data_IF_567195838945
#
_entry.id   IF_567195838945
#
_cell.length_a   1.000
_cell.length_b   1.000
_cell.length_c   1.000
_cell.angle_alpha   90.00
_cell.angle_beta   90.00
_cell.angle_gamma   90.00
#
_symmetry.space_group_name_H-M   'P 1'
#
loop_
_entity.id
_entity.type
_entity.pdbx_description
1 polymer ?
#
# COMPACT_ATOMS: atom_id res chain seq x y z
N UNK A 1 4.26 -3.04 14.97
CA UNK A 1 4.20 -2.13 14.40
C UNK A 1 4.81 -1.22 15.25
N UNK A 2 4.57 -1.14 16.51
CA UNK A 2 5.32 -0.08 17.40
C UNK A 2 7.06 0.03 16.90
N UNK A 3 7.99 -1.01 16.74
CA UNK A 3 9.20 -1.13 16.91
C UNK A 3 9.43 -0.32 15.37
N UNK A 4 8.81 -0.34 14.29
CA UNK A 4 8.72 0.43 13.28
C UNK A 4 8.60 1.70 13.37
N UNK A 5 7.83 2.37 13.98
CA UNK A 5 7.10 3.39 14.10
C UNK A 5 7.93 4.36 15.12
N UNK A 6 8.60 3.48 15.79
CA UNK A 6 9.91 4.33 17.15
C UNK A 6 11.41 3.96 16.50
N UNK A 7 11.54 2.82 16.03
CA UNK A 7 12.81 2.89 15.61
C UNK A 7 13.08 3.38 13.53
N UNK A 8 12.12 3.13 12.89
CA UNK A 8 12.83 3.08 11.87
C UNK A 8 12.10 4.56 11.08
N UNK A 9 10.98 5.48 11.54
CA UNK A 9 9.96 6.25 11.40
C UNK A 9 10.74 7.50 12.54
N UNK A 10 11.51 6.90 13.46
CA UNK A 10 11.98 7.59 14.47
C UNK A 10 11.09 8.42 15.43
N UNK A 11 9.50 8.61 15.15
CA UNK A 11 8.51 8.99 15.76
C UNK A 11 8.45 8.84 17.59
N UNK A 12 8.40 9.51 17.95
CA UNK A 12 8.38 9.85 18.96
C UNK A 12 7.79 11.87 19.86
N UNK A 13 6.17 11.18 20.59
CA UNK A 13 5.89 13.10 20.49
C UNK A 13 6.76 13.81 21.20
N UNK A 14 7.68 13.24 22.38
CA UNK A 14 8.46 14.27 22.96
C UNK A 14 10.09 14.72 22.88
N UNK A 15 9.77 13.79 21.55
CA UNK A 15 11.70 14.19 20.83
C UNK A 15 11.74 14.34 19.32
N UNK A 16 12.72 15.35 19.25
CA UNK A 16 12.61 15.53 18.03
C UNK A 16 13.71 14.73 17.06
N UNK A 17 13.88 13.68 17.10
CA UNK A 17 14.28 12.78 16.67
C UNK A 17 13.75 12.60 15.29
N UNK A 18 14.56 12.46 14.11
CA UNK A 18 14.42 12.20 12.60
C UNK A 18 14.36 10.89 12.65
N UNK A 19 13.54 10.12 11.88
CA UNK A 19 13.49 8.56 11.21
C UNK A 19 14.18 8.98 10.05
N UNK A 20 14.48 7.29 9.19
CA UNK A 20 14.68 7.12 8.20
C UNK A 20 14.79 8.04 6.98
N UNK A 21 13.29 8.37 7.03
CA UNK A 21 12.78 9.42 6.07
C UNK A 21 12.64 10.86 6.41
N UNK A 22 12.87 11.06 7.19
CA UNK A 22 12.95 12.48 7.81
C UNK A 22 12.19 12.36 8.86
N UNK A 23 12.01 13.63 9.67
CA UNK A 23 11.10 14.15 10.97
C UNK A 23 9.80 13.69 10.63
N UNK A 24 8.83 12.71 11.23
CA UNK A 24 7.97 12.70 11.54
C UNK A 24 6.73 13.50 12.30
N UNK A 25 5.99 14.29 11.68
CA UNK A 25 5.18 15.23 12.39
C UNK A 25 3.60 13.75 12.37
N UNK A 26 2.91 13.39 11.79
CA UNK A 26 2.33 12.58 12.24
C UNK A 26 1.87 11.24 11.18
N UNK A 27 1.25 10.44 11.80
CA UNK A 27 0.74 8.89 11.08
C UNK A 27 -0.47 8.54 11.54
N UNK A 28 -0.98 8.06 10.60
CA UNK A 28 -2.23 7.11 10.52
C UNK A 28 -2.42 5.61 9.65
N UNK A 29 -2.29 4.62 10.92
CA UNK A 29 -2.20 3.11 10.24
C UNK A 29 -3.28 2.40 10.33
N UNK A 30 -3.70 1.58 9.41
CA UNK A 30 -5.21 0.75 9.86
C UNK A 30 -4.77 -0.82 9.39
N UNK A 31 -4.78 -1.64 9.92
CA UNK A 31 -4.39 -3.22 10.14
C UNK A 31 -5.52 -3.65 9.78
N UNK A 32 -5.80 -4.51 8.22
CA UNK A 32 -6.63 -5.43 8.03
C UNK A 32 -6.15 -6.94 7.48
N UNK A 33 -7.17 -7.68 7.82
CA UNK A 33 -6.15 -8.82 6.96
C UNK A 33 -6.96 -9.37 5.74
N UNK A 34 -5.78 -9.59 4.67
CA UNK A 34 -6.21 -10.13 3.38
C UNK A 34 -7.00 -11.15 3.09
N UNK A 35 -7.45 -11.85 1.56
CA UNK A 35 -7.95 -12.37 1.38
C UNK A 35 -7.48 -14.02 1.86
N UNK A 36 -6.15 -13.78 2.10
CA UNK A 36 -5.53 -14.75 2.43
C UNK A 36 -5.21 -15.16 3.55
N UNK A 37 -5.52 -14.14 4.45
CA UNK A 37 -5.94 -14.16 6.31
C UNK A 37 -4.54 -13.47 6.73
N UNK A 38 -3.48 -13.66 5.82
CA UNK A 38 -2.56 -12.11 6.61
C UNK A 38 -2.70 -11.05 7.09
N UNK A 39 -2.24 -10.65 8.29
CA UNK A 39 -2.71 -9.05 8.48
C UNK A 39 -1.48 -8.27 8.03
N UNK A 40 -2.15 -6.78 7.09
CA UNK A 40 -1.78 -5.95 6.12
C UNK A 40 -1.82 -4.51 7.03
N UNK A 41 -0.70 -3.73 7.21
CA UNK A 41 -0.86 -2.30 7.61
C UNK A 41 -0.99 -1.43 6.74
N UNK A 42 -2.11 -0.96 6.36
CA UNK A 42 -2.06 0.51 5.07
C UNK A 42 -1.73 2.21 5.76
N UNK A 43 -0.56 2.45 5.65
CA UNK A 43 -0.29 3.66 6.34
C UNK A 43 -0.09 5.00 5.90
N UNK A 44 -0.71 6.10 6.24
CA UNK A 44 0.00 7.46 5.85
C UNK A 44 1.01 8.12 7.02
N UNK A 45 1.90 8.14 6.39
CA UNK A 45 3.26 9.19 7.36
C UNK A 45 3.22 10.26 6.56
N UNK A 46 3.10 11.44 7.38
CA UNK A 46 3.41 13.05 7.04
C UNK A 46 4.88 13.09 7.71
N UNK A 47 6.00 13.53 6.96
CA UNK A 47 6.80 14.16 7.12
C UNK A 47 6.75 15.32 7.02
N UNK A 48 7.69 16.29 7.91
CA UNK A 48 7.68 17.62 8.31
C UNK A 48 9.07 18.19 7.34
N UNK A 49 8.33 19.81 6.73
CA UNK A 49 8.92 20.10 5.44
C UNK A 49 9.02 19.40 4.17
N UNK A 50 7.86 18.58 3.85
CA UNK A 50 7.61 17.75 2.54
C UNK A 50 6.76 18.84 1.77
N UNK A 51 7.29 19.35 0.69
CA UNK A 51 6.35 20.23 -0.29
C UNK A 51 5.47 19.40 -1.02
N UNK A 52 4.51 20.51 -1.65
CA UNK A 52 3.67 19.72 -2.40
C UNK A 52 4.42 19.59 -3.80
N UNK A 53 4.12 18.17 -4.44
CA UNK A 53 4.60 17.94 -5.66
C UNK A 53 4.73 19.02 -6.87
N UNK A 54 3.38 19.97 -7.09
CA UNK A 54 3.67 20.87 -7.58
C UNK A 54 5.01 21.93 -7.33
N UNK A 55 5.10 21.92 -6.11
CA UNK A 55 5.79 22.94 -5.46
C UNK A 55 7.14 23.04 -5.76
N UNK A 56 7.28 21.76 -5.46
CA UNK A 56 8.98 21.19 -5.58
C UNK A 56 9.52 21.21 -7.82
N UNK A 57 8.30 20.68 -8.01
CA UNK A 57 8.48 21.05 -9.95
C UNK A 57 8.77 22.46 -9.72
N UNK A 58 8.19 23.44 -9.67
CA UNK A 58 8.47 24.53 -9.90
C UNK A 58 9.69 25.12 -9.58
N UNK A 59 9.77 24.52 -8.02
CA UNK A 59 11.42 25.19 -7.85
C UNK A 59 12.39 24.49 -8.29
N UNK A 60 12.10 23.68 -8.94
CA UNK A 60 13.22 22.60 -9.81
C UNK A 60 13.04 23.28 -11.37
N UNK A 61 12.41 23.64 -11.59
CA UNK A 61 11.74 24.67 -12.84
C UNK A 61 13.21 25.92 -12.92
N UNK A 62 12.92 26.72 -11.93
CA UNK A 62 13.28 28.02 -11.58
C UNK A 62 14.48 27.78 -10.91
N UNK A 63 14.83 26.70 -11.06
CA UNK A 63 16.93 26.27 -10.24
C UNK A 63 17.11 24.91 -10.77
N UNK A 64 17.14 24.80 -12.22
CA UNK A 64 17.32 23.89 -12.90
C UNK A 64 18.39 23.09 -12.10
N UNK A 65 19.86 24.17 -12.43
CA UNK A 65 21.09 23.74 -11.88
C UNK A 65 21.87 24.18 -11.12
N UNK A 66 20.54 24.61 -9.81
CA UNK A 66 21.00 25.51 -8.92
C UNK A 66 21.16 24.36 -7.41
N UNK A 67 21.36 24.85 -6.37
CA UNK A 67 21.45 24.19 -5.27
C UNK A 67 20.33 23.34 -4.68
N UNK A 68 18.55 23.69 -4.96
CA UNK A 68 17.17 23.11 -4.69
C UNK A 68 17.55 21.76 -5.65
N UNK A 69 17.95 21.63 -6.86
CA UNK A 69 17.71 20.81 -7.60
C UNK A 69 18.48 19.64 -7.08
N UNK A 70 20.11 20.38 -6.94
CA UNK A 70 21.06 19.18 -6.87
C UNK A 70 20.84 18.32 -5.40
N UNK A 71 20.45 19.33 -4.46
CA UNK A 71 20.68 18.67 -2.88
C UNK A 71 19.05 18.01 -3.29
N UNK A 72 17.98 18.16 -3.68
CA UNK A 72 16.73 17.21 -3.85
C UNK A 72 17.44 15.60 -4.60
N UNK A 73 18.37 15.53 -5.54
CA UNK A 73 18.41 14.53 -6.29
C UNK A 73 19.85 14.00 -5.45
N UNK A 74 20.47 14.48 -5.06
CA UNK A 74 21.19 14.12 -3.78
C UNK A 74 20.36 13.48 -2.78
N UNK A 75 19.23 13.55 -1.94
CA UNK A 75 18.03 13.15 -1.15
C UNK A 75 17.82 11.94 -1.74
N UNK A 76 17.30 12.26 -2.75
CA UNK A 76 16.72 10.85 -2.95
C UNK A 76 17.69 9.56 -3.82
N UNK A 77 19.21 10.02 -4.13
CA UNK A 77 20.08 8.72 -4.24
C UNK A 77 20.84 8.46 -3.39
N UNK A 78 20.86 9.18 -1.91
CA UNK A 78 21.09 8.55 -0.85
C UNK A 78 20.32 7.54 -0.16
N UNK A 79 18.91 7.91 -0.70
CA UNK A 79 17.53 7.28 0.27
C UNK A 79 17.06 6.39 0.01
N UNK A 80 17.53 6.12 -1.95
CA UNK A 80 16.42 5.12 -2.90
C UNK A 80 17.80 4.22 -3.31
N UNK A 81 18.45 3.13 -2.99
CA UNK A 81 19.32 1.89 -3.73
C UNK A 81 18.62 1.11 -4.63
N UNK A 82 18.78 0.58 -6.23
CA UNK A 82 18.03 -0.09 -6.56
C UNK A 82 19.54 -0.81 -7.55
N UNK A 83 20.21 -1.68 -6.92
CA UNK A 83 21.20 -2.42 -7.61
C UNK A 83 21.32 -3.60 -6.10
N UNK A 84 21.80 -4.43 -6.57
CA UNK A 84 22.39 -5.77 -5.13
C UNK A 84 23.84 -4.90 -4.96
N UNK A 85 24.18 -4.45 -3.64
CA UNK A 85 25.39 -4.22 -3.22
C UNK A 85 26.52 -5.18 -3.39
N UNK A 86 27.51 -4.71 -3.52
CA UNK A 86 29.11 -6.12 -4.01
C UNK A 86 29.05 -7.22 -2.58
N UNK A 87 29.05 -8.18 -3.29
CA UNK A 87 29.19 -9.36 -2.11
C UNK A 87 30.95 -9.09 -1.32
N UNK A 88 31.05 -9.94 -0.16
CA UNK A 88 31.89 -9.53 0.76
C UNK A 88 32.41 -10.70 1.07
N UNK A 89 33.31 -11.64 0.27
CA UNK A 89 34.16 -12.40 -0.17
C UNK A 89 35.09 -12.67 1.07
N UNK A 90 34.75 -12.14 2.20
CA UNK A 90 35.11 -13.09 3.97
C UNK A 90 35.21 -14.24 4.17
N UNK A 91 36.33 -15.18 4.24
CA UNK A 91 36.05 -16.24 4.78
C UNK A 91 35.86 -16.28 6.23
N UNK A 92 36.15 -15.41 6.90
CA UNK A 92 36.21 -15.36 8.62
C UNK A 92 34.89 -14.68 8.88
N UNK A 93 34.21 -14.10 7.62
CA UNK A 93 33.06 -13.97 8.19
C UNK A 93 31.61 -14.55 8.11
N UNK A 94 31.28 -15.23 9.30
CA UNK A 94 30.46 -16.72 8.60
C UNK A 94 28.75 -15.79 9.50
N UNK A 95 27.63 -15.46 8.50
CA UNK A 95 26.38 -14.92 8.92
C UNK A 95 25.15 -16.00 9.19
N UNK A 96 24.00 -15.86 9.83
CA UNK A 96 22.91 -16.19 9.34
C UNK A 96 22.18 -16.68 7.92
N UNK A 97 22.42 -15.63 7.53
CA UNK A 97 21.74 -15.34 5.99
C UNK A 97 22.81 -15.99 4.88
N UNK A 98 23.98 -16.40 5.49
CA UNK A 98 24.71 -18.06 4.18
C UNK A 98 23.92 -19.03 4.62
N UNK A 99 23.16 -19.58 5.44
CA UNK A 99 22.83 -20.52 5.68
C UNK A 99 21.23 -20.66 5.22
N UNK A 100 20.68 -19.69 5.36
CA UNK A 100 18.88 -19.26 5.77
C UNK A 100 18.73 -18.45 5.29
N UNK A 101 17.35 -18.21 4.65
CA UNK A 101 16.57 -17.78 3.85
C UNK A 101 17.00 -16.24 4.51
N UNK A 102 17.37 -14.81 3.85
CA UNK A 102 17.81 -13.96 4.93
C UNK A 102 16.42 -13.25 5.52
N UNK A 103 15.33 -13.46 4.95
CA UNK A 103 13.86 -12.83 5.63
C UNK A 103 13.59 -14.04 6.98
N UNK A 104 14.32 -15.06 7.06
CA UNK A 104 13.93 -15.85 8.47
C UNK A 104 14.87 -15.89 9.42
N UNK A 105 16.20 -14.65 9.15
CA UNK A 105 16.78 -14.77 10.53
C UNK A 105 16.57 -13.25 11.22
N UNK A 106 17.34 -12.52 12.07
CA UNK A 106 17.03 -11.46 12.64
C UNK A 106 18.52 -10.75 12.48
N UNK A 107 19.38 -11.44 11.58
CA UNK A 107 20.64 -10.66 10.84
C UNK A 107 21.76 -10.52 11.26
N UNK A 108 22.99 -10.71 11.38
CA UNK A 108 24.16 -10.90 11.78
C UNK A 108 24.04 -10.64 13.47
N UNK A 109 24.90 -10.82 14.45
CA UNK A 109 25.06 -10.57 15.80
C UNK A 109 26.26 -9.15 15.49
N UNK A 110 26.02 -8.47 16.32
CA UNK A 110 26.89 -7.08 16.25
C UNK A 110 27.85 -7.06 17.27
N UNK A 111 27.90 -8.04 18.44
CA UNK A 111 28.91 -8.44 19.07
C UNK A 111 30.49 -8.97 18.82
N UNK A 112 30.94 -7.86 17.97
CA UNK A 112 32.20 -8.36 17.11
C UNK A 112 32.95 -7.00 17.08
N UNK A 113 34.31 -7.16 16.50
CA UNK A 113 34.99 -6.50 16.34
C UNK A 113 34.95 -4.89 15.58
N UNK A 114 34.96 -3.75 16.08
CA UNK A 114 34.39 -2.68 14.63
C UNK A 114 34.54 -2.69 13.97
N UNK A 115 35.85 -3.26 13.50
CA UNK A 115 36.68 -3.65 12.28
C UNK A 115 35.68 -4.89 11.09
N UNK A 116 35.05 -5.63 11.83
CA UNK A 116 34.44 -6.64 11.13
C UNK A 116 32.81 -5.92 11.13
N UNK A 117 32.56 -5.23 11.62
CA UNK A 117 30.84 -4.81 11.66
C UNK A 117 30.87 -4.56 10.28
N UNK A 118 31.26 -3.14 9.77
CA UNK A 118 30.97 -2.76 8.52
C UNK A 118 30.74 -4.54 7.24
N UNK A 119 31.89 -4.77 6.90
CA UNK A 119 31.87 -5.91 6.18
C UNK A 119 30.83 -7.10 6.74
N UNK A 120 30.20 -6.81 7.82
CA UNK A 120 29.32 -8.26 7.88
C UNK A 120 28.34 -7.67 7.90
N UNK A 121 27.96 -6.44 8.18
CA UNK A 121 26.55 -5.72 7.82
C UNK A 121 26.28 -5.44 5.91
N UNK A 122 27.56 -5.20 5.47
CA UNK A 122 27.37 -4.99 3.68
C UNK A 122 26.97 -6.75 3.32
N UNK A 123 27.78 -7.66 3.81
CA UNK A 123 27.46 -9.17 3.37
C UNK A 123 25.73 -9.72 3.50
N UNK A 124 25.26 -9.08 4.44
CA UNK A 124 23.60 -9.55 5.49
C UNK A 124 23.19 -8.39 3.75
N UNK A 125 23.46 -7.46 4.22
CA UNK A 125 22.92 -6.62 3.36
C UNK A 125 22.82 -7.28 1.77
N UNK A 126 24.06 -7.35 1.07
CA UNK A 126 23.80 -8.18 0.13
C UNK A 126 22.95 -9.52 -0.10
N UNK A 127 22.87 -10.42 1.14
CA UNK A 127 21.98 -11.50 0.98
C UNK A 127 20.55 -11.05 0.84
N UNK A 128 20.18 -10.16 1.41
CA UNK A 128 18.75 -9.71 1.77
C UNK A 128 18.47 -8.81 0.43
N UNK A 129 19.32 -8.43 -0.18
CA UNK A 129 19.02 -7.68 -1.07
C UNK A 129 18.71 -8.48 -2.56
N UNK A 130 19.71 -9.76 -2.80
CA UNK A 130 19.30 -10.83 -3.70
C UNK A 130 18.41 -11.58 -3.58
N UNK A 131 18.13 -11.82 -2.60
CA UNK A 131 17.04 -12.88 -2.12
C UNK A 131 15.54 -12.41 -2.34
N UNK A 132 15.63 -10.75 -1.55
CA UNK A 132 14.21 -9.94 -1.68
C UNK A 132 13.74 -9.11 -2.51
N UNK A 133 14.99 -8.58 -3.07
CA UNK A 133 14.50 -7.11 -4.09
C UNK A 133 14.75 -8.19 -5.47
N UNK A 134 15.75 -9.06 -5.95
CA UNK A 134 15.83 -9.55 -7.36
C UNK A 134 14.55 -9.89 -7.73
N UNK A 135 14.11 -9.54 -8.87
CA UNK A 135 12.65 -9.74 -9.30
C UNK A 135 13.26 -11.13 -10.48
N UNK A 136 12.28 -11.95 -10.00
CA UNK A 136 12.25 -13.37 -11.12
C UNK A 136 10.88 -13.36 -11.62
N UNK A 137 11.31 -12.74 -13.13
CA UNK A 137 9.41 -13.13 -13.98
C UNK A 137 8.84 -14.41 -13.52
N UNK A 138 7.62 -14.18 -13.22
CA UNK A 138 6.69 -15.03 -13.36
C UNK A 138 5.54 -15.38 -14.09
N UNK A 139 4.32 -16.22 -13.96
CA UNK A 139 3.07 -15.70 -15.18
C UNK A 139 2.46 -14.34 -14.39
N UNK A 140 2.81 -14.47 -13.17
CA UNK A 140 2.01 -12.53 -12.54
C UNK A 140 2.70 -11.19 -13.21
N UNK A 141 3.78 -11.31 -13.62
CA UNK A 141 4.27 -10.51 -14.45
C UNK A 141 3.98 -10.25 -15.81
N UNK A 142 3.14 -11.52 -16.51
CA UNK A 142 2.41 -10.73 -17.89
C UNK A 142 1.20 -11.36 -17.55
N UNK A 143 0.44 -11.43 -16.30
CA UNK A 143 -1.44 -11.31 -16.32
C UNK A 143 -1.86 -10.50 -17.32
N UNK A 144 -1.34 -9.48 -17.83
CA UNK A 144 -2.40 -8.57 -19.13
C UNK A 144 -1.88 -8.54 -20.41
N UNK A 145 -1.00 -9.70 -20.88
CA UNK A 145 -0.39 -9.61 -22.02
C UNK A 145 -1.47 -10.56 -22.90
N UNK A 146 -1.73 -9.86 -23.97
CA UNK A 146 -2.89 -10.28 -25.18
C UNK A 146 -2.35 -11.16 -25.69
N UNK A 147 -0.63 -11.75 -26.06
CA UNK A 147 -0.23 -12.28 -26.99
C UNK A 147 0.47 -11.70 -27.82
N UNK A 148 0.70 -12.75 -28.84
CA UNK A 148 1.76 -11.97 -30.01
C UNK A 148 0.57 -11.07 -30.54
N UNK A 149 0.65 -9.77 -31.70
CA UNK A 149 1.89 -9.51 -31.95
C UNK A 149 2.85 -8.23 -30.62
N UNK A 150 1.34 -8.48 -29.40
CA UNK A 150 1.72 -7.34 -28.69
C UNK A 150 2.95 -7.78 -27.67
N UNK A 151 4.26 -6.76 -27.57
CA UNK A 151 5.68 -7.46 -26.50
C UNK A 151 5.14 -7.54 -25.40
N UNK A 152 5.77 -9.02 -24.62
CA UNK A 152 5.79 -9.35 -23.31
C UNK A 152 6.56 -8.87 -22.70
N UNK A 153 5.90 -7.79 -21.74
CA UNK A 153 6.42 -6.70 -21.23
C UNK A 153 5.81 -6.69 -19.51
N UNK A 154 6.81 -6.71 -18.62
CA UNK A 154 6.48 -7.17 -17.10
C UNK A 154 5.58 -5.79 -16.93
N UNK A 155 4.53 -6.52 -16.12
CA UNK A 155 3.51 -5.42 -15.37
C UNK A 155 4.26 -4.13 -14.39
N UNK A 156 5.27 -4.97 -13.94
CA UNK A 156 5.97 -3.86 -12.78
C UNK A 156 7.11 -3.08 -13.41
N UNK A 157 7.00 -3.11 -14.76
CA UNK A 157 7.96 -2.12 -15.36
C UNK A 157 9.65 -2.38 -14.58
N UNK A 158 9.69 -4.00 -14.64
CA UNK A 158 11.40 -4.36 -14.13
C UNK A 158 11.98 -5.17 -15.05
N UNK A 159 13.09 -4.81 -16.43
CA UNK A 159 13.52 -5.40 -17.28
C UNK A 159 15.09 -5.23 -17.15
N UNK A 160 15.69 -6.44 -17.44
CA UNK A 160 17.07 -6.11 -17.99
C UNK A 160 17.91 -5.02 -18.38
N UNK A 161 17.32 -4.59 -19.10
CA UNK A 161 17.79 -3.69 -20.67
C UNK A 161 17.02 -2.17 -19.65
N UNK A 162 16.54 -2.09 -18.38
CA UNK A 162 16.48 -0.83 -17.83
C UNK A 162 17.97 -0.58 -16.94
N UNK A 163 18.58 0.52 -17.53
CA UNK A 163 19.81 0.58 -17.27
C UNK A 163 19.61 2.26 -17.60
N UNK A 164 19.86 3.41 -16.37
CA UNK A 164 20.52 4.68 -16.47
C UNK A 164 21.49 4.45 -15.63
N UNK A 165 22.67 4.92 -15.97
CA UNK A 165 24.15 5.15 -14.80
C UNK A 165 23.43 6.79 -14.31
N UNK A 166 22.87 7.82 -14.82
CA UNK A 166 22.98 9.29 -14.08
C UNK A 166 21.79 9.62 -14.25
N UNK A 167 21.49 10.22 -13.22
CA UNK A 167 19.83 11.31 -12.85
C UNK A 167 20.18 12.62 -13.89
N UNK A 168 19.03 12.69 -14.16
CA UNK A 168 18.63 13.94 -15.36
C UNK A 168 17.12 14.10 -14.72
N UNK A 169 17.13 15.78 -14.83
CA UNK A 169 16.10 16.41 -14.48
C UNK A 169 15.43 17.08 -16.25
N UNK A 170 14.22 16.98 -16.70
CA UNK A 170 14.19 17.54 -17.87
C UNK A 170 13.52 18.67 -17.84
N UNK A 171 14.02 19.50 -18.35
CA UNK A 171 14.06 21.35 -18.45
C UNK A 171 13.18 21.83 -18.98
N UNK A 172 12.07 21.17 -19.60
CA UNK A 172 10.66 21.88 -19.77
C UNK A 172 9.79 21.09 -18.70
N UNK A 173 9.62 19.66 -18.33
CA UNK A 173 8.54 19.24 -17.44
C UNK A 173 9.09 19.36 -16.02
N UNK A 174 10.33 19.63 -15.91
CA UNK A 174 10.91 19.41 -14.21
C UNK A 174 10.47 17.92 -13.68
N UNK A 175 10.56 16.75 -14.56
CA UNK A 175 10.52 15.64 -14.59
C UNK A 175 11.83 15.61 -13.96
N UNK A 176 12.19 14.26 -12.18
CA UNK A 176 13.19 13.94 -12.16
C UNK A 176 13.42 12.49 -13.19
N UNK A 177 14.54 12.19 -13.23
CA UNK A 177 14.53 10.84 -14.20
C UNK A 177 15.93 9.97 -12.99
N UNK A 178 15.87 9.71 -12.02
CA UNK A 178 16.36 8.46 -11.20
C UNK A 178 17.45 7.85 -12.39
N UNK A 179 18.86 7.66 -11.69
CA UNK A 179 19.73 6.47 -11.99
C UNK A 179 19.00 5.37 -11.72
N UNK A 180 19.00 4.14 -12.62
CA UNK A 180 19.17 2.83 -12.29
C UNK A 180 19.93 2.06 -12.68
N UNK A 181 20.71 1.47 -11.38
CA UNK A 181 21.81 0.60 -11.98
C UNK A 181 21.25 -1.11 -12.06
N UNK A 182 20.06 -1.72 -11.49
CA UNK A 182 19.90 -2.29 -12.41
C UNK A 182 18.48 -2.60 -11.96
N UNK A 183 17.50 -2.84 -13.60
CA UNK A 183 16.48 -2.78 -14.03
C UNK A 183 15.69 -3.79 -13.18
N UNK A 184 16.01 -4.95 -12.69
CA UNK A 184 15.56 -6.18 -11.99
C UNK A 184 15.18 -6.11 -10.77
N UNK A 185 16.16 -5.29 -10.08
CA UNK A 185 15.76 -4.82 -8.87
C UNK A 185 14.91 -3.87 -8.49
N UNK A 186 13.91 -4.35 -7.29
CA UNK A 186 13.31 -3.75 -6.59
C UNK A 186 13.69 -2.31 -5.89
N UNK A 187 13.31 -0.92 -5.84
CA UNK A 187 13.83 0.26 -5.28
C UNK A 187 13.76 0.02 -3.66
N UNK A 188 14.84 0.38 -2.75
CA UNK A 188 14.94 0.03 -1.38
C UNK A 188 15.34 1.20 -0.81
N UNK A 189 15.45 1.28 0.70
CA UNK A 189 16.21 1.92 1.38
C UNK A 189 16.92 0.98 2.52
N UNK A 190 18.35 1.18 2.63
CA UNK A 190 19.26 0.33 2.79
C UNK A 190 19.37 -0.35 4.53
N UNK A 191 18.44 1.15 4.95
CA UNK A 191 18.58 1.28 6.61
C UNK A 191 17.02 0.64 7.24
N UNK A 192 16.02 0.35 5.94
CA UNK A 192 14.25 -0.08 6.19
C UNK A 192 14.51 -1.82 5.52
N UNK A 193 15.53 -1.86 4.94
CA UNK A 193 15.56 -3.16 4.16
C UNK A 193 16.29 -3.96 5.32
N UNK A 194 17.34 -3.94 5.49
CA UNK A 194 18.44 -4.35 7.12
C UNK A 194 17.33 -4.69 8.38
N UNK A 195 16.62 -3.82 8.84
CA UNK A 195 15.57 -3.81 9.63
C UNK A 195 14.19 -4.56 9.54
N UNK A 196 13.81 -4.17 8.14
CA UNK A 196 12.71 -5.55 7.69
C UNK A 196 12.97 -6.53 7.06
N UNK A 197 13.67 -6.81 6.52
CA UNK A 197 14.21 -7.82 5.88
C UNK A 197 13.48 -8.52 4.88
N UNK A 198 12.05 -7.79 4.23
CA UNK A 198 11.54 -8.10 2.95
C UNK A 198 11.01 -7.28 1.81
N UNK A 199 10.76 -7.75 1.27
CA UNK A 199 10.61 -7.22 -0.19
C UNK A 199 9.65 -5.63 -0.18
N UNK A 200 10.24 -4.65 -0.46
CA UNK A 200 10.10 -3.27 -0.75
C UNK A 200 9.91 -2.77 -2.01
N UNK A 201 8.99 -1.65 -2.11
CA UNK A 201 9.46 -0.97 -2.95
C UNK A 201 9.23 0.76 -2.83
N UNK A 202 10.57 1.41 -2.72
CA UNK A 202 10.46 2.48 -2.58
C UNK A 202 10.43 3.83 -3.69
N UNK A 203 9.44 4.47 -3.89
CA UNK A 203 9.58 5.04 -5.05
C UNK A 203 8.92 7.01 -4.90
N UNK A 204 9.69 7.69 -5.26
CA UNK A 204 9.33 9.20 -5.10
C UNK A 204 8.51 9.39 -6.55
N UNK A 205 7.46 10.25 -5.69
CA UNK A 205 6.30 10.65 -6.51
C UNK A 205 6.17 12.06 -6.64
N UNK A 206 6.93 12.51 -7.80
CA UNK A 206 7.02 13.91 -7.78
C UNK A 206 5.86 15.12 -8.93
N UNK A 207 4.97 14.27 -8.94
CA UNK A 207 3.98 14.56 -9.76
C UNK A 207 2.81 14.88 -9.48
N UNK A 208 2.12 15.73 -9.21
CA UNK A 208 0.33 16.38 -8.65
C UNK A 208 -0.52 14.67 -9.08
N UNK A 209 -0.38 14.88 -9.99
CA UNK A 209 -1.49 13.86 -10.85
C UNK A 209 -1.52 12.33 -9.96
N UNK A 210 -0.11 12.02 -10.34
CA UNK A 210 0.69 10.52 -9.74
C UNK A 210 0.28 10.64 -8.42
N UNK A 211 0.54 11.60 -7.47
CA UNK A 211 0.17 11.81 -6.01
C UNK A 211 -1.19 11.57 -5.65
N UNK A 212 -1.65 12.55 -6.50
CA UNK A 212 -3.44 11.71 -6.37
C UNK A 212 -3.90 10.95 -6.21
N UNK A 213 -3.44 10.16 -7.75
CA UNK A 213 -4.03 8.93 -7.89
C UNK A 213 -3.54 7.67 -7.29
N UNK A 214 -2.04 7.87 -6.02
CA UNK A 214 -1.83 7.37 -5.45
C UNK A 214 -2.33 7.42 -4.26
N UNK A 215 -3.03 8.58 -3.56
CA UNK A 215 -3.52 9.07 -2.58
C UNK A 215 -4.95 8.25 -2.19
N UNK A 216 -5.37 8.58 -3.53
CA UNK A 216 -6.98 7.74 -3.74
C UNK A 216 -6.79 6.51 -3.73
N UNK A 217 -5.27 5.53 -3.88
CA UNK A 217 -5.68 3.72 -4.10
C UNK A 217 -4.97 3.46 -2.53
N UNK A 218 -4.05 4.43 -2.07
CA UNK A 218 -4.25 3.97 -0.93
C UNK A 218 -5.50 4.10 0.40
N UNK A 219 -6.13 4.98 0.31
CA UNK A 219 -7.64 5.64 0.44
C UNK A 219 -8.42 4.68 0.54
N UNK A 220 -8.19 3.58 -0.51
CA UNK A 220 -9.63 2.87 -0.94
C UNK A 220 -9.47 1.87 0.07
N UNK A 221 -8.06 1.50 0.63
CA UNK A 221 -7.48 0.29 1.11
C UNK A 221 -7.18 0.45 2.88
N UNK A 222 -7.16 1.72 3.04
CA UNK A 222 -7.62 2.27 4.33
C UNK A 222 -9.28 2.22 4.94
N UNK A 223 -9.74 2.36 3.75
CA UNK A 223 -11.19 2.98 4.03
C UNK A 223 -12.27 1.47 3.31
N UNK A 224 -11.71 0.32 3.28
CA UNK A 224 -11.94 -0.41 2.73
C UNK A 224 -13.11 -1.14 3.68
N UNK A 225 -13.93 -1.43 3.07
CA UNK A 225 -14.99 -1.64 4.12
C UNK A 225 -14.66 -3.78 4.01
N UNK A 226 -14.78 -3.92 6.00
CA UNK A 226 -14.61 -5.61 6.35
C UNK A 226 -15.40 -6.64 5.70
N UNK A 227 -16.50 -6.13 5.52
CA UNK A 227 -17.88 -6.46 5.23
C UNK A 227 -18.01 -7.02 3.23
N UNK A 228 -17.45 -8.09 3.12
CA UNK A 228 -17.38 -8.40 1.37
C UNK A 228 -19.10 -8.83 1.09
N UNK A 229 -19.24 -8.54 -0.53
CA UNK A 229 -20.65 -8.05 -0.91
C UNK A 229 -20.87 -9.51 -0.51
N UNK A 230 -20.69 -10.83 -0.84
CA UNK A 230 -20.82 -12.21 -1.15
C UNK A 230 -21.01 -12.83 0.41
N UNK A 231 -20.51 -12.26 1.34
CA UNK A 231 -20.74 -12.90 2.90
C UNK A 231 -22.07 -11.62 3.12
N UNK A 232 -22.21 -10.40 2.85
CA UNK A 232 -23.60 -9.79 2.62
C UNK A 232 -24.78 -10.76 2.33
N UNK A 233 -24.79 -11.00 0.71
CA UNK A 233 -25.37 -11.76 0.16
C UNK A 233 -26.06 -13.26 0.84
N UNK A 234 -24.80 -13.95 1.06
CA UNK A 234 -25.27 -15.17 1.90
C UNK A 234 -25.92 -15.34 3.13
N UNK A 235 -25.83 -14.30 3.99
CA UNK A 235 -26.29 -13.97 5.21
C UNK A 235 -27.76 -13.56 5.25
N UNK A 236 -27.73 -12.45 3.88
CA UNK A 236 -29.29 -12.08 3.62
C UNK A 236 -30.50 -13.15 3.34
N UNK A 237 -29.94 -14.10 2.38
CA UNK A 237 -30.47 -15.32 2.44
C UNK A 237 -30.73 -16.43 3.32
N UNK A 238 -29.69 -16.34 3.82
CA UNK A 238 -30.07 -17.29 5.32
C UNK A 238 -31.45 -16.37 5.97
N UNK A 239 -31.41 -15.57 6.23
CA UNK A 239 -31.80 -14.39 7.23
C UNK A 239 -33.65 -14.41 6.09
N UNK A 240 -33.70 -14.20 5.54
CA UNK A 240 -35.18 -14.36 4.14
C UNK A 240 -35.24 -15.98 4.06
N UNK A 241 -34.56 -17.10 4.31
CA UNK A 241 -35.15 -18.25 4.48
C UNK A 241 -35.45 -18.54 5.74
N UNK A 242 -35.16 -18.26 6.79
CA UNK A 242 -35.43 -18.35 8.64
C UNK A 242 -36.67 -17.75 8.53
N UNK A 243 -37.06 -16.44 8.17
CA UNK A 243 -38.36 -15.67 7.93
C UNK A 243 -39.25 -16.09 7.45
N UNK A 244 -39.35 -16.60 6.29
CA UNK A 244 -40.15 -17.55 5.74
C UNK A 244 -40.46 -18.84 6.50
N UNK A 245 -39.83 -19.47 7.18
CA UNK A 245 -40.04 -20.72 8.41
C UNK A 245 -40.34 -20.38 9.47
N UNK A 246 -40.76 -19.45 9.88
CA UNK A 246 -40.98 -18.94 11.13
C UNK A 246 -42.32 -17.82 11.35
N UNK A 247 -42.87 -18.03 9.97
CA UNK A 247 -44.32 -16.99 10.59
C UNK A 247 -45.55 -17.31 9.61
N UNK A 248 -46.51 -18.02 10.61
CA UNK A 248 -47.96 -18.92 10.56
C UNK A 248 -48.98 -17.16 10.43
N UNK A 249 -48.52 -16.59 10.98
CA UNK A 249 -49.47 -15.50 11.43
C UNK A 249 -49.19 -14.08 11.10
N UNK A 250 -49.95 -12.99 10.11
CA UNK A 250 -50.08 -12.04 9.14
C UNK A 250 -50.58 -10.87 10.63
N UNK A 251 -49.48 -10.35 11.18
CA UNK A 251 -49.68 -8.73 11.52
C UNK A 251 -48.24 -8.00 11.45
N UNK A 252 -47.94 -6.79 10.97
CA UNK A 252 -47.21 -5.51 10.55
C UNK A 252 -46.11 -5.91 9.62
N UNK A 253 -46.11 -5.84 8.59
CA UNK A 253 -44.97 -5.68 7.89
C UNK A 253 -43.64 -4.95 8.04
N UNK A 254 -43.67 -3.88 8.70
CA UNK A 254 -42.75 -3.25 9.09
C UNK A 254 -42.08 -3.92 10.13
N UNK A 255 -42.78 -4.43 11.56
CA UNK A 255 -42.21 -5.18 11.97
C UNK A 255 -41.70 -6.76 11.44
N UNK A 256 -42.10 -7.25 10.35
CA UNK A 256 -41.42 -8.48 9.86
C UNK A 256 -39.97 -7.84 9.06
N UNK A 257 -40.42 -6.69 8.11
CA UNK A 257 -39.25 -6.25 7.72
C UNK A 257 -38.37 -5.55 8.70
N UNK A 258 -37.97 -5.53 9.82
CA UNK A 258 -37.27 -4.88 11.03
C UNK A 258 -36.76 -6.32 11.56
N UNK A 259 -37.60 -7.17 11.75
CA UNK A 259 -36.62 -8.68 12.29
C UNK A 259 -35.78 -9.25 11.35
N UNK A 260 -36.07 -9.50 9.79
CA UNK A 260 -35.55 -9.68 8.78
C UNK A 260 -34.43 -8.99 8.71
N UNK A 261 -34.27 -7.42 8.86
CA UNK A 261 -33.04 -6.81 8.75
C UNK A 261 -32.08 -6.69 10.05
N UNK A 262 -32.87 -7.12 11.13
CA UNK A 262 -31.85 -7.34 12.73
C UNK A 262 -31.51 -9.17 12.10
N UNK A 263 -32.20 -10.22 11.65
CA UNK A 263 -31.78 -11.45 11.03
C UNK A 263 -30.82 -11.58 10.17
N UNK A 264 -30.55 -10.57 9.17
CA UNK A 264 -29.47 -10.55 8.22
C UNK A 264 -28.24 -10.23 8.85
N UNK A 265 -28.21 -8.94 9.66
CA UNK A 265 -27.31 -8.33 10.50
C UNK A 265 -26.63 -9.13 11.69
N UNK A 266 -27.65 -10.07 12.23
CA UNK A 266 -26.97 -10.74 13.27
C UNK A 266 -26.34 -12.12 12.60
N UNK A 267 -26.96 -12.44 11.32
CA UNK A 267 -26.47 -13.73 10.45
C UNK A 267 -24.74 -13.20 9.38
N UNK A 268 -24.53 -11.69 9.38
CA UNK A 268 -23.75 -11.41 8.89
C UNK A 268 -22.32 -11.47 9.60
N UNK A 269 -22.79 -11.11 10.90
CA UNK A 269 -21.63 -10.75 11.97
C UNK A 269 -21.39 -12.08 12.75
N UNK A 270 -22.65 -13.30 12.37
CA UNK A 270 -22.16 -14.49 13.28
C UNK A 270 -21.31 -15.83 11.92
N UNK A 271 -21.21 -15.36 10.76
CA UNK A 271 -20.80 -16.10 9.71
C UNK A 271 -19.86 -15.21 8.96
N UNK A 272 -19.38 -14.38 9.56
CA UNK A 272 -17.78 -13.62 9.27
C UNK A 272 -17.11 -14.16 9.66
N UNK A 273 -16.26 -15.33 8.74
CA UNK A 273 -15.10 -16.24 9.17
C UNK A 273 -13.77 -14.83 9.27
N UNK A 274 -12.88 -15.57 10.18
CA UNK A 274 -11.56 -14.28 10.63
C UNK A 274 -10.64 -15.60 10.17
N UNK A 275 -9.56 -14.65 9.89
CA UNK A 275 -8.31 -15.87 9.43
C UNK A 275 -7.27 -15.94 10.98
N UNK A 276 -6.78 -17.09 11.41
CA UNK A 276 -6.23 -17.41 12.45
C UNK A 276 -5.60 -16.25 13.31
N UNK A 277 -4.59 -15.45 12.35
CA UNK A 277 -3.95 -14.04 12.62
C UNK A 277 -4.77 -13.25 12.90
N UNK A 278 -5.96 -12.65 12.54
CA UNK A 278 -6.86 -12.24 13.32
C UNK A 278 -7.56 -12.43 14.60
N UNK A 279 -7.68 -13.09 14.72
CA UNK A 279 -7.85 -14.28 15.58
C UNK A 279 -6.87 -13.99 16.89
N UNK A 280 -5.52 -14.25 16.65
CA UNK A 280 -4.61 -14.26 17.34
C UNK A 280 -4.50 -12.68 17.94
N UNK A 281 -4.42 -11.69 16.91
CA UNK A 281 -3.87 -10.09 17.19
C UNK A 281 -5.12 -9.79 18.05
N UNK A 282 -6.07 -10.06 17.96
CA UNK A 282 -7.36 -9.89 19.12
C UNK A 282 -6.88 -10.75 20.39
N UNK A 283 -6.50 -11.91 20.39
CA UNK A 283 -6.81 -12.59 21.52
C UNK A 283 -5.23 -12.01 22.56
N UNK A 284 -4.22 -11.47 21.47
CA UNK A 284 -2.77 -10.55 22.10
C UNK A 284 -3.17 -9.48 22.52
N UNK A 285 -4.46 -8.91 22.25
CA UNK A 285 -4.66 -7.47 22.50
C UNK A 285 -3.70 -6.42 21.75
N UNK A 286 -3.37 -7.25 20.87
CA UNK A 286 -2.61 -5.92 19.80
C UNK A 286 -3.60 -5.26 18.60
N UNK A 287 -3.22 -3.58 18.59
CA UNK A 287 -4.08 -2.86 17.85
C UNK A 287 -4.36 -3.16 16.87
N UNK A 288 -5.20 -2.46 16.42
CA UNK A 288 -5.72 -2.64 14.71
C UNK A 288 -5.65 -1.59 14.37
N UNK A 289 -5.14 -0.20 14.91
CA UNK A 289 -5.06 0.93 14.00
C UNK A 289 -4.12 1.55 14.54
N UNK A 290 -3.27 2.26 14.20
CA UNK A 290 -1.72 2.86 15.03
C UNK A 290 -2.45 4.67 14.22
N UNK A 291 -2.22 5.79 15.47
CA UNK A 291 -2.26 6.97 15.46
C UNK A 291 -1.44 8.01 16.47
N UNK A 292 -1.17 9.21 15.67
CA UNK A 292 -0.50 10.00 16.40
C UNK A 292 -0.85 10.88 17.14
N UNK A 293 -2.43 10.95 16.83
CA UNK A 293 -3.77 12.39 16.88
C UNK A 293 -4.67 11.58 17.61
N UNK A 294 -5.01 12.21 18.21
CA UNK A 294 -6.81 12.59 18.38
C UNK A 294 -7.57 12.69 17.32
N UNK A 295 -8.69 11.74 16.97
CA UNK A 295 -9.50 12.26 15.76
C UNK A 295 -10.55 12.81 16.42
N UNK A 296 -11.47 13.60 15.57
CA UNK A 296 -13.09 13.64 15.76
C UNK A 296 -13.95 13.38 14.69
N UNK A 297 -15.06 13.08 14.94
CA UNK A 297 -15.99 12.09 13.79
C UNK A 297 -16.06 13.89 13.57
N UNK A 298 -15.77 13.54 12.11
CA UNK A 298 -16.66 14.36 10.99
C UNK A 298 -17.97 13.82 10.01
N UNK A 299 -19.10 14.20 10.39
CA UNK A 299 -20.54 13.71 9.77
C UNK A 299 -20.28 14.79 8.32
N UNK A 300 -19.49 14.09 7.09
CA UNK A 300 -19.18 14.68 6.19
C UNK A 300 -20.65 14.89 5.58
N UNK A 301 -21.66 14.34 5.46
CA UNK A 301 -22.68 15.24 4.55
C UNK A 301 -23.17 16.52 5.20
N UNK A 302 -23.61 16.73 6.76
CA UNK A 302 -23.60 17.88 7.35
C UNK A 302 -22.70 19.23 7.34
N UNK A 303 -21.51 18.71 7.04
CA UNK A 303 -20.39 19.27 7.02
C UNK A 303 -20.26 19.88 5.39
N UNK A 304 -20.38 19.25 4.41
CA UNK A 304 -20.06 19.49 3.39
C UNK A 304 -21.53 20.46 2.73
N UNK A 305 -22.67 20.31 3.42
CA UNK A 305 -24.20 20.87 3.54
C UNK A 305 -23.40 22.54 3.89
N UNK A 306 -22.81 22.73 5.32
CA UNK A 306 -22.43 24.14 5.83
C UNK A 306 -21.41 24.38 4.86
N UNK A 307 -20.37 23.85 4.08
CA UNK A 307 -19.38 24.57 3.33
C UNK A 307 -20.05 25.05 2.17
N UNK A 308 -20.99 23.73 1.56
CA UNK A 308 -21.89 24.36 0.31
C UNK A 308 -23.33 25.61 1.02
N UNK A 309 -22.86 25.64 1.36
CA UNK A 309 -24.41 27.16 2.01
C UNK A 309 -23.45 28.35 1.76
N UNK A 310 -22.04 28.39 2.51
CA UNK A 310 -21.70 29.29 2.40
C UNK A 310 -20.80 29.91 1.43
N UNK A 311 -20.08 28.85 0.82
CA UNK A 311 -18.64 28.95 -0.64
C UNK A 311 -19.76 27.79 -1.88
N UNK A 312 -20.70 28.26 -2.22
CA UNK A 312 -21.19 26.86 -3.15
C UNK A 312 -19.85 26.42 -4.53
N UNK A 313 -19.61 24.86 -4.54
CA UNK A 313 -18.75 24.88 -5.75
C UNK A 313 -19.59 24.76 -7.25
N UNK A 314 -19.34 25.95 -7.79
CA UNK A 314 -19.35 25.69 -8.97
C UNK A 314 -19.38 24.60 -10.02
N UNK A 315 -18.16 23.98 -10.03
CA UNK A 315 -18.50 22.85 -10.99
C UNK A 315 -19.33 21.43 -10.41
N UNK A 316 -19.92 21.79 -8.96
CA UNK A 316 -20.38 20.38 -8.56
C UNK A 316 -22.15 20.67 -9.13
N UNK A 317 -22.41 21.64 -9.48
CA UNK A 317 -23.95 22.14 -9.99
C UNK A 317 -24.27 23.01 -11.28
N UNK A 318 -23.04 22.47 -12.36
CA UNK A 318 -22.96 23.40 -13.52
C UNK A 318 -23.73 23.14 -14.57
N UNK A 319 -24.60 21.81 -13.77
CA UNK A 319 -25.91 21.39 -14.42
C UNK A 319 -27.73 22.22 -14.04
N UNK A 320 -27.33 22.54 -12.89
CA UNK A 320 -28.51 23.34 -12.26
C UNK A 320 -28.64 24.76 -12.75
N UNK A 321 -27.71 25.23 -13.78
CA UNK A 321 -28.27 26.45 -14.15
C UNK A 321 -28.61 26.43 -15.49
N UNK A 322 -28.70 25.30 -16.02
CA UNK A 322 -29.05 25.20 -17.49
C UNK A 322 -30.55 24.69 -17.68
N UNK A 323 -31.08 23.68 -16.46
CA UNK A 323 -32.80 22.81 -16.74
C UNK A 323 -33.48 23.97 -16.02
N UNK A 324 -33.75 25.52 -16.19
CA UNK A 324 -34.56 25.90 -15.50
C UNK A 324 -35.61 25.81 -17.38
N UNK A 325 -35.45 25.13 -18.76
CA UNK A 325 -36.49 24.89 -19.30
C UNK A 325 -35.90 23.42 -20.19
N UNK A 326 -36.23 22.51 -19.39
CA UNK A 326 -36.55 21.57 -20.87
C UNK A 326 -37.14 20.13 -20.28
N UNK A 327 -37.73 19.59 -20.56
CA UNK A 327 -38.91 18.12 -20.01
C UNK A 327 -37.70 17.02 -20.10
N UNK A 328 -38.06 16.39 -18.83
CA UNK A 328 -38.30 14.86 -18.94
C UNK A 328 -37.48 13.56 -20.01
N UNK A 329 -37.23 12.94 -19.08
CA UNK A 329 -36.53 11.66 -19.88
C UNK A 329 -35.04 11.24 -20.02
N UNK A 330 -34.10 11.31 -19.24
CA UNK A 330 -32.82 9.98 -19.70
C UNK A 330 -32.61 9.36 -18.42
N UNK A 331 -33.01 8.20 -18.51
CA UNK A 331 -32.19 7.42 -17.00
C UNK A 331 -30.48 7.48 -16.88
N UNK A 332 -30.18 7.61 -16.09
CA UNK A 332 -28.59 7.41 -15.83
C UNK A 332 -27.91 6.07 -16.53
N UNK A 333 -27.28 5.53 -17.17
CA UNK A 333 -26.35 4.68 -17.47
C UNK A 333 -25.66 4.11 -15.67
N UNK A 334 -26.12 2.78 -15.82
CA UNK A 334 -24.99 2.16 -14.63
C UNK A 334 -23.85 2.10 -14.61
N UNK A 335 -23.15 3.03 -14.41
CA UNK A 335 -21.39 2.68 -14.15
C UNK A 335 -20.87 1.23 -13.48
N UNK A 336 -20.51 0.33 -14.53
CA UNK A 336 -20.37 -1.02 -14.27
C UNK A 336 -18.80 -1.03 -12.99
N UNK A 337 -19.40 -0.80 -11.94
CA UNK A 337 -18.28 -0.95 -10.52
C UNK A 337 -18.16 -2.46 -10.86
N UNK A 338 -16.74 -2.38 -11.21
CA UNK A 338 -15.97 -4.47 -12.04
C UNK A 338 -15.09 -4.16 -10.76
N UNK A 339 -15.81 -4.73 -9.44
CA UNK A 339 -14.78 -5.05 -8.23
C UNK A 339 -13.49 -5.86 -8.99
N UNK A 340 -12.55 -5.03 -9.11
CA UNK A 340 -11.26 -6.17 -9.27
C UNK A 340 -10.86 -6.61 -7.97
N UNK A 341 -11.52 -7.73 -7.64
CA UNK A 341 -10.70 -8.85 -6.69
C UNK A 341 -9.67 -9.50 -7.44
N UNK A 342 -8.42 -9.34 -6.82
CA UNK A 342 -7.46 -10.01 -6.83
C UNK A 342 -7.38 -11.24 -6.03
N UNK A 343 -8.51 -12.48 -6.91
CA UNK A 343 -8.82 -13.12 -5.78
C UNK A 343 -7.49 -14.15 -6.42
N UNK A 344 -6.42 -14.55 -5.60
CA UNK A 344 -5.28 -15.12 -5.72
C UNK A 344 -5.62 -16.67 -5.46
N UNK A 345 -6.10 -17.23 -6.34
CA UNK A 345 -6.76 -18.73 -6.03
C UNK A 345 -5.71 -19.32 -7.05
N UNK A 346 -4.54 -19.56 -6.29
CA UNK A 346 -3.68 -21.16 -7.44
C UNK A 346 -4.18 -22.14 -6.59
N UNK A 347 -5.70 -23.45 -7.18
CA UNK A 347 -5.56 -24.38 -6.97
C UNK A 347 -4.33 -25.56 -7.12
N UNK A 348 -4.11 -25.76 -6.06
CA UNK A 348 -2.66 -26.64 -6.24
C UNK A 348 -3.85 -27.97 -6.31
N UNK A 349 -3.54 -28.19 -7.88
CA UNK A 349 -3.77 -29.79 -8.53
C UNK A 349 -2.02 -30.16 -8.42
N UNK A 350 -2.09 -31.53 -7.57
CA UNK A 350 -1.08 -32.60 -7.56
C UNK A 350 -0.89 -33.06 -9.10
N UNK A 351 0.23 -32.83 -9.84
CA UNK A 351 0.37 -33.57 -10.57
C UNK A 351 1.25 -34.37 -10.30
N UNK A 352 1.31 -35.76 -10.57
CA UNK A 352 2.09 -36.86 -9.90
C UNK A 352 3.40 -37.02 -10.70
N UNK A 353 4.21 -37.45 -9.91
CA UNK A 353 5.51 -37.84 -10.41
C UNK A 353 5.32 -39.15 -11.20
N UNK A 354 5.67 -39.23 -12.94
CA UNK A 354 5.95 -40.18 -13.39
C UNK A 354 7.15 -40.27 -13.97
N UNK A 355 8.26 -40.32 -14.03
CA UNK A 355 9.33 -40.46 -14.87
C UNK A 355 9.32 -40.49 -16.26
N UNK A 356 10.38 -39.56 -16.52
CA UNK A 356 11.79 -40.35 -17.38
C UNK A 356 12.62 -38.97 -17.83
#
# INVERSE_FOLDING_TARGET
MHAFIKAVLGYDANSDTSGVLGKVSAFYGCVEAQGRGTLHCHMLVWIDGALNPNEIRDKVLADIDGEFAHRLLRHLLETISNCVPPAVDNPDISIPSDKYHASSVLGPDLDISDDLIGPTLQKDLHNIVLKSQLHGHRATCYKYWKGPPQPKVCRFDLDAANYCPESSINPESGELNLRCLDGLVNNYNDTMISCLRCNMDLKFIGSGPSAKAVLYYITDYITKSPLKAHVSYAALQLAVHKVGELDIDRHDNAMRAKRLLQKCAHAMISHQELSAQQVASYLTDEEDHFTSHQFSNLFWIAFEKLIESQSPSPECYSYLTVNSNQDDNNTPSEVDDSDDSDDDNVSVNSINTEDD
#
